data_IF_849907795505
#
_entry.id   IF_849907795505
#
_cell.length_a   1.000
_cell.length_b   1.000
_cell.length_c   1.000
_cell.angle_alpha   90.00
_cell.angle_beta   90.00
_cell.angle_gamma   90.00
#
_symmetry.space_group_name_H-M   'P 1'
#
loop_
_entity.id
_entity.type
_entity.pdbx_description
1 polymer ?
#
# COMPACT_ATOMS: atom_id res chain seq x y z
N UNK A 1 -58.69 -11.94 -16.01
CA UNK A 1 -57.69 -13.18 -14.98
C UNK A 1 -57.16 -12.65 -13.90
N UNK A 2 -57.41 -12.63 -12.74
CA UNK A 2 -56.57 -11.68 -11.30
C UNK A 2 -55.74 -12.31 -10.76
N UNK A 3 -54.43 -11.88 -11.49
CA UNK A 3 -53.37 -12.66 -10.88
C UNK A 3 -52.73 -12.34 -9.22
N UNK A 4 -52.86 -13.03 -8.72
CA UNK A 4 -52.55 -12.73 -7.41
C UNK A 4 -50.93 -12.79 -6.81
N UNK A 5 -50.60 -11.73 -6.36
CA UNK A 5 -49.34 -11.43 -6.02
C UNK A 5 -49.46 -11.95 -4.58
N UNK A 6 -48.53 -13.02 -4.98
CA UNK A 6 -48.16 -13.51 -3.26
C UNK A 6 -47.30 -12.80 -2.25
N UNK A 7 -47.54 -12.49 -1.40
CA UNK A 7 -47.11 -11.38 -0.30
C UNK A 7 -45.92 -12.49 0.75
N UNK A 8 -45.02 -11.60 0.58
CA UNK A 8 -44.01 -12.19 1.62
C UNK A 8 -44.04 -12.44 2.68
N UNK A 9 -43.65 -13.98 2.85
CA UNK A 9 -43.61 -13.79 4.68
C UNK A 9 -42.81 -13.51 5.54
N UNK A 10 -43.16 -13.13 6.77
CA UNK A 10 -42.25 -12.50 8.04
C UNK A 10 -41.27 -13.29 7.66
N UNK A 11 -41.88 -14.57 8.18
CA UNK A 11 -40.53 -15.95 7.94
C UNK A 11 -39.59 -15.95 7.33
N UNK A 12 -39.78 -15.92 6.02
CA UNK A 12 -38.93 -15.83 4.47
C UNK A 12 -37.81 -13.92 4.89
N UNK A 13 -38.39 -13.34 5.41
CA UNK A 13 -37.77 -11.78 5.55
C UNK A 13 -36.57 -12.79 6.56
N UNK A 14 -36.77 -12.75 7.62
CA UNK A 14 -36.41 -12.98 9.00
C UNK A 14 -35.15 -14.33 8.97
N UNK A 15 -35.27 -15.58 8.03
CA UNK A 15 -34.28 -15.98 7.70
C UNK A 15 -33.48 -15.62 6.93
N UNK A 16 -33.46 -14.93 5.89
CA UNK A 16 -32.52 -14.07 4.65
C UNK A 16 -31.75 -12.80 5.61
N UNK A 17 -32.27 -12.35 6.30
CA UNK A 17 -31.09 -11.33 7.37
C UNK A 17 -30.24 -12.42 8.17
N UNK A 18 -30.86 -13.00 8.94
CA UNK A 18 -29.79 -13.71 9.89
C UNK A 18 -28.67 -14.75 8.88
N UNK A 19 -29.30 -14.78 7.73
CA UNK A 19 -28.13 -15.47 6.93
C UNK A 19 -27.07 -14.38 6.19
N UNK A 20 -27.57 -13.27 6.25
CA UNK A 20 -26.54 -12.00 5.32
C UNK A 20 -25.97 -11.39 6.66
N UNK A 21 -26.39 -11.42 8.27
CA UNK A 21 -26.00 -10.87 9.30
C UNK A 21 -24.40 -12.66 9.38
N UNK A 22 -24.82 -13.79 9.33
CA UNK A 22 -23.42 -14.60 9.61
C UNK A 22 -22.40 -14.97 8.02
N UNK A 23 -22.93 -14.43 6.95
CA UNK A 23 -21.98 -13.87 6.08
C UNK A 23 -21.41 -12.84 6.52
N UNK A 24 -21.68 -11.79 6.46
CA UNK A 24 -21.15 -10.67 6.70
C UNK A 24 -20.20 -10.60 8.01
N UNK A 25 -20.89 -11.19 9.01
CA UNK A 25 -19.44 -11.35 10.14
C UNK A 25 -18.21 -12.36 9.38
N UNK A 26 -18.56 -13.29 8.99
CA UNK A 26 -17.56 -14.25 8.32
C UNK A 26 -16.45 -13.55 7.36
N UNK A 27 -16.59 -12.82 6.07
CA UNK A 27 -16.60 -12.10 5.77
C UNK A 27 -15.26 -10.79 5.58
N UNK A 28 -16.08 -10.14 7.48
CA UNK A 28 -15.40 -9.15 7.73
C UNK A 28 -13.55 -9.92 8.08
N UNK A 29 -14.51 -11.06 8.93
CA UNK A 29 -12.36 -11.30 9.22
C UNK A 29 -11.68 -12.07 8.25
N UNK A 30 -12.26 -12.90 7.30
CA UNK A 30 -11.57 -12.81 5.70
C UNK A 30 -11.01 -11.68 5.42
N UNK A 31 -11.85 -10.92 5.47
CA UNK A 31 -11.21 -9.81 4.84
C UNK A 31 -10.25 -8.84 5.02
N UNK A 32 -9.75 -8.67 6.47
CA UNK A 32 -8.39 -7.98 6.68
C UNK A 32 -7.25 -9.17 6.69
N UNK A 33 -7.06 -10.41 6.38
CA UNK A 33 -5.86 -10.70 6.11
C UNK A 33 -5.58 -10.74 4.57
N UNK A 34 -7.13 -10.41 3.89
CA UNK A 34 -6.17 -10.59 2.07
C UNK A 34 -5.59 -8.69 2.04
N UNK A 35 -6.58 -8.19 2.70
CA UNK A 35 -5.90 -6.81 2.77
C UNK A 35 -4.26 -7.07 3.27
N UNK A 36 -3.66 -7.33 4.14
CA UNK A 36 -2.56 -7.47 4.57
C UNK A 36 -1.82 -8.13 3.30
N UNK A 37 -1.45 -9.40 3.50
CA UNK A 37 -1.20 -10.13 2.38
C UNK A 37 -0.82 -9.18 0.77
N UNK A 38 -2.01 -8.42 0.47
CA UNK A 38 -1.73 -7.51 -0.73
C UNK A 38 -0.89 -6.57 -0.42
N UNK A 39 -0.88 -5.90 0.95
CA UNK A 39 0.31 -5.01 1.30
C UNK A 39 1.63 -5.42 1.14
N UNK A 40 2.03 -6.49 2.02
CA UNK A 40 3.24 -6.94 1.55
C UNK A 40 3.51 -7.19 0.16
N UNK A 41 2.50 -7.79 -0.70
CA UNK A 41 3.30 -7.94 -2.07
C UNK A 41 3.40 -7.07 -2.91
N UNK A 42 2.74 -5.63 -2.62
CA UNK A 42 2.72 -4.14 -3.22
C UNK A 42 4.32 -3.80 -2.93
N UNK A 43 4.65 -3.79 -1.33
CA UNK A 43 5.55 -3.34 -0.75
C UNK A 43 6.51 -3.86 -0.93
N UNK A 44 6.90 -5.24 -1.57
CA UNK A 44 7.52 -5.76 -1.90
C UNK A 44 8.14 -5.22 -3.91
N UNK A 45 6.74 -5.34 -4.45
CA UNK A 45 6.88 -4.42 -5.73
C UNK A 45 7.80 -3.26 -5.65
N UNK A 46 7.31 -2.62 -4.73
CA UNK A 46 7.97 -1.00 -4.90
C UNK A 46 9.45 -1.31 -4.55
N UNK A 47 9.33 -1.48 -3.15
CA UNK A 47 11.17 -1.75 -3.39
C UNK A 47 11.90 -2.51 -4.38
N UNK A 48 11.39 -3.42 -4.92
CA UNK A 48 12.34 -3.79 -5.96
C UNK A 48 12.14 -2.72 -7.35
N UNK A 49 11.51 -1.86 -7.41
CA UNK A 49 11.17 -0.74 -8.27
C UNK A 49 12.37 0.21 -8.07
N UNK A 50 12.12 0.62 -6.58
CA UNK A 50 12.85 1.93 -6.11
C UNK A 50 14.43 1.41 -6.23
N UNK A 51 15.07 -0.26 -6.10
CA UNK A 51 16.06 -0.25 -6.18
C UNK A 51 16.47 -0.58 -7.77
N UNK A 52 15.69 -0.52 -8.57
CA UNK A 52 16.34 -0.32 -10.26
C UNK A 52 16.41 0.75 -10.43
N UNK A 53 15.89 2.05 -9.61
CA UNK A 53 15.95 3.13 -10.16
C UNK A 53 17.70 3.92 -9.30
N UNK A 54 17.69 3.05 -7.79
CA UNK A 54 18.52 3.40 -7.26
C UNK A 54 20.07 2.84 -8.11
N UNK A 55 19.43 1.40 -8.62
CA UNK A 55 21.15 1.15 -9.69
C UNK A 55 21.11 1.81 -10.74
N UNK A 56 19.78 2.14 -11.41
CA UNK A 56 19.94 3.00 -12.53
C UNK A 56 20.96 4.69 -12.70
N UNK A 57 20.42 5.29 -11.26
CA UNK A 57 21.41 6.40 -10.91
C UNK A 57 22.47 6.25 -10.66
N UNK A 58 23.22 4.94 -10.07
CA UNK A 58 24.21 4.69 -10.05
C UNK A 58 25.34 4.41 -11.32
N UNK A 59 24.48 3.76 -12.62
CA UNK A 59 25.19 3.63 -13.41
C UNK A 59 25.38 4.66 -14.43
N UNK A 60 24.50 5.46 -13.77
CA UNK A 60 24.72 7.19 -14.94
C UNK A 60 25.62 7.93 -14.24
N UNK A 61 25.47 8.25 -13.09
CA UNK A 61 26.37 9.19 -11.54
C UNK A 61 27.70 8.66 -11.52
N UNK A 62 27.96 7.43 -11.07
CA UNK A 62 29.16 6.56 -10.72
C UNK A 62 28.65 6.41 -9.27
N UNK A 63 28.30 6.72 -8.84
CA UNK A 63 27.61 6.64 -7.11
C UNK A 63 26.27 6.77 -7.00
N UNK A 64 26.00 6.13 -5.62
CA UNK A 64 24.88 6.23 -5.39
C UNK A 64 24.10 7.74 -4.70
N UNK A 65 22.91 8.18 -4.86
CA UNK A 65 22.09 9.00 -4.52
C UNK A 65 22.23 9.44 -2.25
N UNK A 66 23.64 10.02 -2.24
CA UNK A 66 23.98 10.46 -1.21
C UNK A 66 23.32 11.02 -0.67
N UNK A 67 22.81 10.48 0.98
CA UNK A 67 22.14 10.84 1.82
C UNK A 67 22.47 11.91 3.14
N UNK A 68 22.52 13.02 3.32
CA UNK A 68 23.34 13.15 4.48
C UNK A 68 22.75 12.49 5.59
N UNK A 69 21.85 12.62 6.24
CA UNK A 69 21.11 11.49 7.12
C UNK A 69 20.09 10.40 7.02
N UNK A 70 19.49 10.97 6.38
CA UNK A 70 18.31 9.76 5.50
C UNK A 70 16.96 10.57 5.39
N UNK A 71 16.36 9.77 3.59
CA UNK A 71 15.27 9.99 3.57
C UNK A 71 13.98 9.63 3.97
N UNK A 72 13.04 10.01 4.05
CA UNK A 72 11.81 9.56 4.75
C UNK A 72 10.62 9.44 3.74
N UNK A 73 10.15 8.73 3.40
CA UNK A 73 8.17 8.63 2.74
C UNK A 73 7.17 8.04 3.45
N UNK A 74 6.96 8.86 4.05
CA UNK A 74 5.64 7.86 4.71
C UNK A 74 3.89 7.95 3.75
N UNK A 75 2.93 7.46 4.17
CA UNK A 75 1.63 7.51 3.42
C UNK A 75 1.24 9.02 3.86
N UNK A 76 1.03 9.69 4.51
CA UNK A 76 0.52 11.00 4.69
C UNK A 76 1.15 11.96 4.33
N UNK A 77 2.24 11.87 4.15
CA UNK A 77 3.07 13.32 3.89
C UNK A 77 2.93 12.99 2.39
N UNK A 78 2.62 13.59 1.49
CA UNK A 78 2.83 14.22 0.08
C UNK A 78 3.42 15.32 0.36
N UNK A 79 4.67 15.33 0.49
CA UNK A 79 5.54 16.45 0.05
C UNK A 79 5.40 16.61 -1.07
N UNK A 80 5.80 18.25 -1.22
CA UNK A 80 4.60 18.55 -2.92
C UNK A 80 6.29 18.53 -3.75
N UNK A 81 7.08 17.75 -3.66
CA UNK A 81 8.05 17.34 -4.78
C UNK A 81 8.18 16.10 -4.81
N UNK A 82 7.58 15.20 -5.19
CA UNK A 82 7.20 13.64 -5.44
C UNK A 82 8.57 12.78 -4.98
N UNK A 83 9.87 13.37 -4.74
CA UNK A 83 10.93 12.64 -5.11
C UNK A 83 11.50 12.38 -3.49
N UNK A 84 11.06 10.76 -3.63
CA UNK A 84 11.65 9.97 -2.55
C UNK A 84 13.25 9.77 -1.97
N UNK A 85 13.79 10.40 -3.47
CA UNK A 85 14.83 10.06 -3.50
C UNK A 85 15.44 10.68 -4.28
N UNK A 86 16.21 11.76 -4.80
CA UNK A 86 16.24 12.97 -5.84
C UNK A 86 17.26 11.96 -6.87
N UNK A 87 16.75 12.51 -8.01
CA UNK A 87 17.67 11.71 -9.62
C UNK A 87 17.03 10.63 -9.40
N UNK A 88 16.20 9.41 -8.66
CA UNK A 88 15.87 8.50 -8.86
C UNK A 88 14.24 8.48 -9.33
N UNK A 89 13.62 9.54 -9.16
CA UNK A 89 12.41 9.61 -9.30
C UNK A 89 11.74 10.32 -10.73
N UNK A 90 12.81 10.53 -11.70
CA UNK A 90 12.59 10.43 -13.25
C UNK A 90 12.90 9.18 -13.61
N UNK A 91 13.01 8.14 -12.68
CA UNK A 91 13.12 6.79 -13.49
C UNK A 91 12.29 5.98 -12.98
N UNK A 92 11.73 6.04 -11.52
CA UNK A 92 10.43 5.12 -10.80
C UNK A 92 9.51 6.62 -11.21
N UNK A 93 8.26 7.13 -11.44
CA UNK A 93 7.94 8.06 -11.62
C UNK A 93 6.56 7.89 -11.17
N UNK A 94 6.15 6.37 -10.44
CA UNK A 94 5.76 6.38 -9.55
C UNK A 94 5.69 4.98 -8.68
N UNK A 95 6.30 5.64 -7.06
CA UNK A 95 6.83 5.24 -6.12
C UNK A 95 5.22 5.23 -5.45
N UNK A 96 4.40 4.55 -5.96
CA UNK A 96 3.20 4.41 -4.74
C UNK A 96 2.83 4.68 -3.35
N UNK A 97 2.46 5.68 -2.82
CA UNK A 97 2.63 6.49 -1.75
C UNK A 97 2.63 4.79 -1.17
N UNK A 98 3.26 4.59 0.15
CA UNK A 98 3.67 3.65 1.42
C UNK A 98 1.90 3.53 1.41
N UNK A 99 1.96 2.08 1.40
CA UNK A 99 0.25 1.89 2.01
C UNK A 99 0.24 1.97 3.81
N UNK A 100 -0.57 2.64 3.77
CA UNK A 100 -1.04 3.20 5.51
C UNK A 100 -2.10 2.06 5.84
N UNK A 101 -0.95 1.64 7.13
CA UNK A 101 -1.94 0.75 8.10
C UNK A 101 -2.50 1.03 9.12
N UNK A 102 -1.74 2.34 9.89
CA UNK A 102 -2.51 2.99 11.34
C UNK A 102 -2.48 4.51 10.69
N UNK A 103 -3.73 5.49 11.42
CA UNK A 103 -3.78 6.18 11.07
C UNK A 103 -3.38 7.66 12.01
N UNK A 104 -1.86 7.13 12.57
CA UNK A 104 -0.93 7.77 13.36
C UNK A 104 0.75 7.87 12.09
N UNK A 105 0.50 6.64 10.82
CA UNK A 105 1.28 7.08 9.95
C UNK A 105 2.91 6.81 10.24
N UNK A 106 3.15 6.41 11.65
CA UNK A 106 4.62 6.80 12.32
C UNK A 106 5.25 5.58 11.77
N UNK A 107 4.68 4.49 11.38
CA UNK A 107 5.77 2.75 11.49
C UNK A 107 5.21 2.44 10.10
N UNK A 108 4.89 3.58 9.36
CA UNK A 108 4.69 2.52 7.64
C UNK A 108 5.16 3.94 6.52
N UNK A 109 6.73 3.71 6.65
CA UNK A 109 7.41 4.88 6.06
C UNK A 109 8.93 4.02 6.18
N UNK A 110 8.99 4.96 4.30
CA UNK A 110 10.04 4.19 3.63
C UNK A 110 11.57 4.89 4.43
N UNK A 111 12.41 4.29 4.74
CA UNK A 111 13.69 5.14 4.94
C UNK A 111 14.85 4.71 3.87
N UNK A 112 15.33 5.59 3.04
CA UNK A 112 16.33 5.25 2.67
C UNK A 112 17.52 6.37 3.01
N UNK A 113 18.91 5.17 3.22
CA UNK A 113 20.17 5.62 3.82
C UNK A 113 21.94 5.59 2.97
N UNK A 114 22.22 6.73 2.41
CA UNK A 114 23.35 6.21 1.48
C UNK A 114 24.67 7.00 2.33
N UNK A 115 25.93 6.45 2.12
CA UNK A 115 27.25 7.29 2.20
C UNK A 115 27.70 7.63 0.51
N UNK A 116 27.10 7.23 -0.66
CA UNK A 116 27.19 7.36 -2.44
C UNK A 116 28.03 6.32 -2.28
N UNK A 117 28.45 4.92 -1.54
CA UNK A 117 28.99 3.72 -1.41
C UNK A 117 28.52 2.49 -1.36
N UNK A 118 27.90 2.70 -0.35
CA UNK A 118 26.72 1.61 -0.02
C UNK A 118 25.35 2.47 0.62
N UNK A 119 24.35 1.45 -0.10
CA UNK A 119 22.68 2.15 0.66
C UNK A 119 22.44 0.98 1.37
N UNK A 120 21.18 1.65 2.32
CA UNK A 120 19.86 0.81 3.20
C UNK A 120 18.89 1.26 2.97
N UNK A 121 18.02 0.19 2.24
CA UNK A 121 16.10 0.93 1.97
C UNK A 121 15.62 0.03 3.08
N UNK A 122 14.80 0.54 3.79
CA UNK A 122 13.93 -0.20 4.71
C UNK A 122 12.74 0.30 4.38
N UNK A 123 11.15 -0.43 5.06
CA UNK A 123 10.28 -0.34 4.98
C UNK A 123 9.85 -0.44 6.43
#
# INVERSE_FOLDING_TARGET
MKQRHGGFTIVELLIVIVVIAILAAITIIAFNGVKDRARWSKIGTDISSIRKGIEAYYSANGSYPSTGNAWRYSCQWTAVDDNFIPGVTAITPNLQQAPCTDANYQNDTWLYRSDGVDYKLLY
#
